data_IF_817211419768
#
_entry.id   IF_817211419768
#
_cell.length_a   1.000
_cell.length_b   1.000
_cell.length_c   1.000
_cell.angle_alpha   90.00
_cell.angle_beta   90.00
_cell.angle_gamma   90.00
#
_symmetry.space_group_name_H-M   'P 1'
#
loop_
_entity.id
_entity.type
_entity.pdbx_description
1 polymer ?
#
# COMPACT_ATOMS: atom_id res chain seq x y z
N UNK A 1 24.82 -29.18 -56.74
CA UNK A 1 24.75 -28.73 -57.64
C UNK A 1 23.68 -28.87 -58.53
N UNK A 2 23.01 -27.79 -58.95
CA UNK A 2 23.21 -26.61 -59.23
C UNK A 2 23.42 -25.73 -58.00
N UNK A 3 24.61 -24.40 -58.14
CA UNK A 3 24.44 -23.59 -59.29
C UNK A 3 23.52 -22.44 -58.66
N UNK A 4 23.54 -21.15 -58.44
CA UNK A 4 23.75 -19.94 -58.61
C UNK A 4 24.41 -18.58 -58.08
N UNK A 5 24.44 -17.87 -58.74
CA UNK A 5 25.60 -16.78 -58.42
C UNK A 5 26.18 -15.71 -57.54
N UNK A 6 26.81 -15.13 -57.24
CA UNK A 6 27.09 -14.15 -56.70
C UNK A 6 26.97 -12.74 -57.65
N UNK A 7 26.02 -11.41 -56.94
CA UNK A 7 26.28 -9.93 -57.53
C UNK A 7 26.41 -9.20 -56.18
N UNK A 8 26.60 -8.45 -56.37
CA UNK A 8 27.26 -7.36 -55.78
C UNK A 8 26.76 -5.84 -55.60
N UNK A 9 27.08 -4.99 -54.72
CA UNK A 9 26.63 -3.59 -54.60
C UNK A 9 25.12 -2.87 -54.43
N UNK A 10 24.80 -2.26 -53.93
CA UNK A 10 25.70 -0.90 -52.78
C UNK A 10 24.73 -0.84 -51.65
N UNK A 11 25.69 -0.78 -50.35
CA UNK A 11 25.19 0.08 -49.35
C UNK A 11 24.27 1.68 -49.92
N UNK A 12 23.10 1.45 -49.53
CA UNK A 12 22.21 3.01 -49.58
C UNK A 12 22.01 3.03 -47.99
N UNK A 13 22.81 4.11 -47.52
CA UNK A 13 22.54 4.88 -45.91
C UNK A 13 21.35 5.62 -45.89
N UNK A 14 20.13 4.89 -45.94
CA UNK A 14 18.71 5.87 -44.85
C UNK A 14 19.58 6.30 -43.92
N UNK A 15 18.99 7.79 -43.26
CA UNK A 15 19.18 8.70 -41.90
C UNK A 15 18.31 7.63 -41.14
N UNK A 16 18.73 7.03 -40.02
CA UNK A 16 18.49 7.01 -38.60
C UNK A 16 18.37 8.08 -37.83
N UNK A 17 16.87 9.08 -38.01
CA UNK A 17 16.79 9.42 -36.85
C UNK A 17 16.92 9.46 -35.54
N UNK A 18 18.25 9.88 -34.95
CA UNK A 18 18.49 9.93 -33.40
C UNK A 18 17.73 10.71 -32.78
N UNK A 19 16.38 9.96 -32.63
CA UNK A 19 15.50 10.53 -31.39
C UNK A 19 16.51 10.90 -30.03
N UNK A 20 16.80 11.64 -29.45
CA UNK A 20 17.50 11.74 -28.14
C UNK A 20 16.48 11.09 -26.93
N UNK A 21 17.11 10.03 -26.86
CA UNK A 21 16.57 9.43 -25.64
C UNK A 21 17.09 9.85 -24.51
N UNK A 22 17.41 10.94 -24.02
CA UNK A 22 17.97 11.34 -22.66
C UNK A 22 17.72 12.92 -22.28
N UNK A 23 17.09 13.13 -22.62
CA UNK A 23 16.13 14.43 -21.59
C UNK A 23 16.06 14.31 -20.43
N UNK A 24 16.57 14.49 -19.30
CA UNK A 24 16.82 14.30 -17.55
C UNK A 24 15.39 15.39 -17.75
N UNK A 25 14.87 14.72 -16.98
CA UNK A 25 13.78 15.50 -16.01
C UNK A 25 14.24 17.20 -15.77
N UNK A 26 13.69 17.92 -16.66
CA UNK A 26 14.22 19.69 -16.12
C UNK A 26 13.22 19.68 -14.55
N UNK A 27 14.18 19.82 -13.97
CA UNK A 27 14.50 20.51 -12.48
C UNK A 27 13.49 21.77 -12.15
N UNK A 28 12.19 21.96 -12.35
CA UNK A 28 12.02 23.24 -11.82
C UNK A 28 12.81 23.95 -10.83
N UNK A 29 13.61 24.76 -10.86
CA UNK A 29 14.58 25.09 -10.09
C UNK A 29 13.95 26.09 -8.38
N UNK A 30 12.56 26.32 -8.71
CA UNK A 30 11.55 26.65 -7.81
C UNK A 30 11.18 25.95 -6.70
N UNK A 31 11.60 25.75 -5.54
CA UNK A 31 10.76 25.02 -4.54
C UNK A 31 8.92 24.72 -4.30
N UNK A 32 8.50 23.66 -4.31
CA UNK A 32 6.92 23.63 -4.59
C UNK A 32 6.25 22.79 -3.27
N UNK A 33 4.92 22.89 -3.33
CA UNK A 33 4.82 22.12 -2.22
C UNK A 33 4.55 20.43 -1.79
N UNK A 34 4.97 19.76 -3.34
CA UNK A 34 4.63 18.51 -3.79
C UNK A 34 3.10 18.84 -3.78
N UNK A 35 2.34 19.71 -3.93
CA UNK A 35 0.64 19.99 -4.41
C UNK A 35 0.82 20.59 -6.36
N UNK A 36 0.04 19.83 -6.58
CA UNK A 36 -0.46 20.11 -7.96
C UNK A 36 -1.73 20.42 -8.48
N UNK A 37 -2.29 21.57 -9.38
CA UNK A 37 -3.56 21.34 -9.93
C UNK A 37 -3.04 21.46 -11.40
N UNK A 38 -4.30 20.39 -12.29
CA UNK A 38 -3.92 20.38 -13.56
C UNK A 38 -2.45 20.15 -14.04
N UNK A 39 -1.62 19.42 -13.82
CA UNK A 39 -0.01 19.55 -13.85
C UNK A 39 0.75 20.99 -13.36
N UNK A 40 0.17 22.03 -12.87
CA UNK A 40 0.88 22.96 -12.32
C UNK A 40 0.76 23.13 -10.54
N UNK A 41 2.53 24.10 -10.53
CA UNK A 41 2.17 23.44 -8.98
C UNK A 41 1.38 24.45 -8.36
N UNK A 42 1.01 24.30 -6.97
CA UNK A 42 -0.16 24.77 -6.50
C UNK A 42 0.68 25.43 -5.37
N UNK A 43 0.33 27.06 -5.07
CA UNK A 43 0.92 27.93 -4.06
C UNK A 43 -0.60 28.70 -3.70
N UNK A 44 -1.33 28.20 -2.29
CA UNK A 44 -1.69 28.89 -1.46
C UNK A 44 -2.11 29.91 -1.90
N UNK A 45 -3.46 31.12 -2.18
CA UNK A 45 -3.06 32.08 -2.29
C UNK A 45 -3.58 32.77 -1.00
N UNK A 46 -4.22 32.70 -0.16
CA UNK A 46 -4.51 32.91 0.98
C UNK A 46 -4.24 32.06 2.42
N UNK A 47 -3.67 32.33 3.33
CA UNK A 47 -2.63 31.89 4.64
C UNK A 47 -4.11 31.63 5.38
N UNK A 48 -5.50 31.64 5.45
CA UNK A 48 -6.10 31.59 6.52
C UNK A 48 -7.03 30.56 5.84
N UNK A 49 -6.97 30.06 4.31
CA UNK A 49 -7.47 29.51 3.75
C UNK A 49 -7.50 27.42 4.68
N UNK A 50 -9.09 26.94 4.70
CA UNK A 50 -8.62 25.39 4.89
C UNK A 50 -7.92 24.36 3.77
N UNK A 51 -7.58 24.80 2.36
CA UNK A 51 -7.07 24.80 1.38
C UNK A 51 -5.67 24.93 1.89
N UNK A 52 -5.29 25.91 2.07
CA UNK A 52 -3.52 26.15 2.97
C UNK A 52 -3.61 25.70 4.05
N UNK A 53 -4.55 25.24 5.15
CA UNK A 53 -4.01 24.32 6.29
C UNK A 53 -3.51 22.84 5.99
N UNK A 54 -4.40 22.51 4.45
CA UNK A 54 -4.82 21.04 3.94
C UNK A 54 -2.96 21.31 3.34
N UNK A 55 -2.59 22.05 2.48
CA UNK A 55 -1.76 22.03 1.54
C UNK A 55 -0.22 21.81 2.52
N UNK A 56 -0.24 22.97 3.64
CA UNK A 56 0.44 23.43 4.66
C UNK A 56 1.23 22.32 5.63
N UNK A 57 0.12 21.13 6.14
CA UNK A 57 0.07 20.75 7.12
C UNK A 57 0.31 19.04 7.04
N UNK A 58 -0.26 19.00 6.23
CA UNK A 58 -0.14 17.31 5.67
C UNK A 58 1.26 16.90 4.89
N UNK A 59 1.50 15.89 4.57
CA UNK A 59 2.69 15.30 3.80
C UNK A 59 2.11 14.59 2.66
N UNK A 60 2.72 15.50 1.64
CA UNK A 60 1.55 14.65 -0.01
C UNK A 60 2.39 15.60 -0.94
N UNK A 61 2.46 14.56 -1.93
CA UNK A 61 2.74 15.01 -3.14
C UNK A 61 1.38 13.96 -4.56
N UNK A 62 0.64 15.51 -4.61
CA UNK A 62 -0.67 14.77 -5.47
C UNK A 62 -0.71 16.07 -6.28
N UNK A 63 -1.97 15.31 -7.10
CA UNK A 63 -2.03 16.40 -8.19
C UNK A 63 -3.56 16.48 -8.42
N UNK A 64 -4.03 17.23 -8.46
CA UNK A 64 -5.77 17.96 -8.27
C UNK A 64 -6.29 17.93 -9.56
N UNK A 65 -7.47 17.50 -9.65
CA UNK A 65 -7.61 17.43 -11.33
C UNK A 65 -8.01 19.16 -11.72
N UNK A 66 -8.64 19.90 -10.87
CA UNK A 66 -8.91 21.32 -10.74
C UNK A 66 -8.99 21.77 -9.10
N UNK A 67 -8.99 23.16 -8.78
CA UNK A 67 -9.27 24.11 -7.76
C UNK A 67 -10.15 23.39 -6.83
N UNK A 68 -11.28 23.55 -7.65
CA UNK A 68 -12.45 23.08 -6.59
C UNK A 68 -12.45 21.38 -6.24
N UNK A 69 -11.53 20.80 -7.13
CA UNK A 69 -11.49 19.01 -6.49
C UNK A 69 -10.46 19.20 -5.37
N UNK A 70 -9.69 20.15 -5.07
CA UNK A 70 -8.29 20.42 -3.53
C UNK A 70 -9.30 20.83 -3.19
N UNK A 71 -10.52 21.73 -2.92
CA UNK A 71 -11.14 22.24 -1.94
C UNK A 71 -11.91 21.35 -1.33
N UNK A 72 -12.40 20.25 -2.19
CA UNK A 72 -13.45 19.32 -1.59
C UNK A 72 -12.63 18.17 -1.16
N UNK A 73 -11.48 17.52 -1.19
CA UNK A 73 -10.52 17.18 -0.75
C UNK A 73 -10.58 17.51 0.59
N UNK A 74 -9.80 18.52 0.53
CA UNK A 74 -9.30 19.25 1.82
C UNK A 74 -10.72 19.19 2.79
N UNK A 75 -11.63 19.94 2.18
CA UNK A 75 -13.01 19.87 3.15
C UNK A 75 -13.66 18.17 3.68
N UNK A 76 -13.19 17.33 2.63
CA UNK A 76 -13.56 15.81 3.69
C UNK A 76 -12.35 15.16 3.93
N UNK A 77 -11.11 15.58 3.92
CA UNK A 77 -10.18 15.10 4.83
C UNK A 77 -10.41 15.60 6.59
N UNK A 78 -10.63 17.08 6.42
CA UNK A 78 -10.08 17.95 8.02
C UNK A 78 -11.78 17.73 8.63
N UNK A 79 -12.78 17.30 7.54
CA UNK A 79 -14.04 16.29 8.82
C UNK A 79 -13.95 15.41 8.74
N UNK A 80 -12.94 14.27 8.70
CA UNK A 80 -12.93 12.52 8.61
C UNK A 80 -11.22 12.40 9.46
N UNK A 81 -10.36 13.06 9.36
CA UNK A 81 -9.11 13.09 9.91
C UNK A 81 -9.66 13.27 11.68
N UNK A 82 -10.42 13.72 12.30
CA UNK A 82 -11.26 13.30 12.76
C UNK A 82 -11.63 11.90 13.25
N UNK A 83 -12.41 10.97 13.25
CA UNK A 83 -12.52 9.58 13.21
C UNK A 83 -11.73 8.62 13.18
N UNK A 84 -10.61 9.27 11.25
CA UNK A 84 -9.75 7.89 11.58
C UNK A 84 -8.59 7.54 12.80
N UNK A 85 -8.26 9.10 13.18
CA UNK A 85 -7.29 8.60 14.38
C UNK A 85 -8.35 7.79 15.44
N UNK A 86 -9.55 8.10 15.23
CA UNK A 86 -10.43 7.33 16.34
C UNK A 86 -9.77 5.56 16.16
N UNK A 87 -10.36 5.33 15.00
CA UNK A 87 -9.98 3.74 14.87
C UNK A 87 -8.64 3.48 14.44
N UNK A 88 -7.49 4.38 14.62
CA UNK A 88 -6.35 3.76 14.73
C UNK A 88 -6.37 3.69 16.31
N UNK A 89 -6.03 4.36 16.94
CA UNK A 89 -6.22 4.72 18.31
C UNK A 89 -6.96 3.16 19.21
N UNK A 90 -8.09 2.79 18.45
CA UNK A 90 -9.35 2.16 19.24
C UNK A 90 -8.21 0.60 18.66
N UNK A 91 -7.75 0.36 17.57
CA UNK A 91 -7.24 -0.69 17.25
C UNK A 91 -6.03 -0.94 18.38
N UNK A 92 -5.48 0.16 18.51
CA UNK A 92 -4.16 -0.22 19.49
C UNK A 92 -4.37 -0.97 21.01
N UNK A 93 -5.57 0.07 20.97
CA UNK A 93 -6.68 -0.49 22.81
C UNK A 93 -7.18 -1.81 22.19
N UNK A 94 -7.67 -2.64 21.12
CA UNK A 94 -7.85 -3.88 21.48
C UNK A 94 -6.73 -4.65 20.91
N UNK A 95 -5.66 -4.01 20.55
CA UNK A 95 -4.65 -4.96 20.39
C UNK A 95 -4.02 -5.56 21.77
N UNK A 96 -3.92 -4.26 22.88
CA UNK A 96 -3.76 -4.40 23.69
C UNK A 96 -4.78 -5.50 24.60
N UNK A 97 -5.73 -5.96 24.15
CA UNK A 97 -6.88 -6.44 25.05
C UNK A 97 -7.03 -8.02 24.07
N UNK A 98 -6.72 -9.39 24.33
CA UNK A 98 -6.93 -11.00 24.65
C UNK A 98 -8.40 -10.68 23.99
N UNK A 99 -9.16 -10.33 24.31
CA UNK A 99 -10.72 -10.28 24.69
C UNK A 99 -11.17 -9.66 23.37
N UNK A 100 -10.33 -9.42 22.16
CA UNK A 100 -10.70 -8.35 21.61
C UNK A 100 -10.68 -9.26 20.28
N UNK A 101 -11.99 -8.69 19.26
CA UNK A 101 -11.59 -9.42 18.16
C UNK A 101 -10.53 -8.81 17.21
N UNK A 102 -9.65 -7.69 17.23
CA UNK A 102 -8.55 -7.23 16.65
C UNK A 102 -7.24 -8.24 17.13
N UNK A 103 -7.17 -8.63 18.56
CA UNK A 103 -6.34 -9.43 18.76
C UNK A 103 -6.27 -10.56 18.68
N UNK A 104 -7.48 -11.26 18.91
CA UNK A 104 -7.47 -12.42 18.61
C UNK A 104 -7.63 -12.90 16.84
N UNK A 105 -8.22 -11.81 16.05
CA UNK A 105 -7.89 -11.66 14.42
C UNK A 105 -6.43 -11.84 14.28
N UNK A 106 -5.80 -10.80 14.72
CA UNK A 106 -4.27 -10.92 14.51
C UNK A 106 -3.27 -11.84 14.47
N UNK A 107 -3.69 -12.90 15.98
CA UNK A 107 -3.11 -14.07 16.41
C UNK A 107 -3.81 -14.92 15.25
N UNK A 108 -4.46 -15.35 14.95
CA UNK A 108 -5.06 -15.96 14.16
C UNK A 108 -4.48 -15.68 12.39
N UNK A 109 -4.24 -15.11 12.03
CA UNK A 109 -3.56 -14.50 11.04
C UNK A 109 -1.99 -14.85 10.60
N UNK A 110 -1.32 -14.64 12.27
CA UNK A 110 0.15 -14.80 12.23
C UNK A 110 -0.20 -16.52 11.82
N UNK A 111 -1.30 -17.41 12.49
CA UNK A 111 -1.36 -19.10 12.32
C UNK A 111 -1.48 -19.17 10.39
N UNK A 112 -2.29 -18.30 10.36
CA UNK A 112 -2.97 -18.64 9.25
C UNK A 112 -1.22 -18.46 7.98
N UNK A 113 -0.42 -17.37 8.57
CA UNK A 113 0.82 -17.27 7.07
C UNK A 113 2.00 -18.03 7.70
N UNK A 114 1.77 -19.02 8.86
CA UNK A 114 2.79 -19.63 9.48
C UNK A 114 2.52 -20.72 8.83
N UNK A 115 1.25 -21.39 8.24
CA UNK A 115 0.58 -22.67 7.72
C UNK A 115 0.98 -22.73 6.38
N UNK A 116 1.41 -21.57 5.88
CA UNK A 116 2.03 -21.49 4.74
C UNK A 116 2.84 -22.03 4.36
N UNK A 117 4.06 -21.63 5.00
CA UNK A 117 5.64 -21.88 5.20
C UNK A 117 5.62 -23.20 5.53
N UNK A 118 4.82 -23.96 6.95
CA UNK A 118 5.12 -25.28 6.99
C UNK A 118 4.69 -26.08 6.04
N UNK A 119 3.68 -25.87 5.22
CA UNK A 119 3.65 -26.90 4.20
C UNK A 119 4.44 -26.50 2.65
N UNK A 120 4.97 -25.22 2.40
CA UNK A 120 5.77 -25.14 1.51
C UNK A 120 6.71 -26.52 1.50
N UNK A 121 7.15 -26.62 0.11
CA UNK A 121 8.26 -27.28 -0.13
C UNK A 121 9.64 -26.67 -0.68
N UNK A 122 10.18 -25.94 -0.11
CA UNK A 122 10.92 -24.82 -0.24
C UNK A 122 11.78 -25.41 -0.31
N UNK A 123 13.26 -25.41 -1.11
CA UNK A 123 14.66 -25.76 -0.89
C UNK A 123 14.97 -25.34 0.36
N UNK A 124 15.75 -26.36 1.41
CA UNK A 124 16.33 -25.93 2.69
C UNK A 124 17.41 -25.16 2.43
N UNK A 125 18.21 -24.71 1.57
CA UNK A 125 19.05 -23.85 1.59
C UNK A 125 18.69 -22.76 1.18
N UNK A 126 18.04 -22.30 0.39
CA UNK A 126 16.86 -21.25 0.00
C UNK A 126 16.55 -20.56 1.34
N UNK A 127 15.68 -21.53 1.97
CA UNK A 127 15.20 -20.88 3.21
C UNK A 127 16.09 -20.30 3.85
N UNK A 128 17.54 -21.01 4.80
CA UNK A 128 18.57 -20.67 5.52
C UNK A 128 19.10 -19.38 5.10
N UNK A 129 19.52 -19.26 3.47
CA UNK A 129 19.76 -17.73 3.03
C UNK A 129 18.33 -17.06 3.56
N UNK A 130 17.10 -17.00 2.82
CA UNK A 130 16.52 -15.78 3.22
C UNK A 130 16.20 -15.51 4.97
N UNK A 131 16.22 -16.92 6.04
CA UNK A 131 16.31 -16.09 7.16
C UNK A 131 17.62 -15.89 7.67
N UNK A 132 18.35 -15.65 7.12
CA UNK A 132 19.91 -15.01 7.41
C UNK A 132 19.86 -13.50 7.09
N UNK A 133 19.30 -13.55 5.80
CA UNK A 133 18.88 -12.16 5.20
C UNK A 133 18.10 -11.25 5.88
N UNK A 134 16.99 -11.76 6.49
CA UNK A 134 15.30 -11.32 6.92
C UNK A 134 16.37 -10.67 8.27
N UNK A 135 16.86 -11.56 9.19
CA UNK A 135 18.12 -10.84 10.21
C UNK A 135 19.13 -9.77 10.11
N UNK A 136 19.22 -9.82 8.99
CA UNK A 136 20.09 -8.85 8.44
C UNK A 136 20.14 -7.54 9.04
N UNK A 137 21.66 -6.81 9.45
CA UNK A 137 20.84 -5.35 9.61
C UNK A 137 21.07 -4.23 8.16
N UNK A 138 20.16 -3.69 8.00
CA UNK A 138 19.86 -3.36 6.38
C UNK A 138 20.82 -2.30 6.02
N UNK A 139 21.93 -1.68 6.72
CA UNK A 139 22.88 -1.09 5.86
C UNK A 139 23.98 -2.16 5.88
N UNK A 140 24.19 -4.07 5.60
CA UNK A 140 25.44 -4.59 5.81
C UNK A 140 25.70 -4.80 4.14
N UNK A 141 27.20 -4.17 3.77
CA UNK A 141 27.12 -4.37 2.56
C UNK A 141 27.35 -6.17 1.80
N UNK A 142 26.88 -5.49 0.51
CA UNK A 142 26.37 -7.65 -0.27
C UNK A 142 25.29 -8.03 0.44
N UNK A 143 24.76 -7.83 1.73
CA UNK A 143 23.04 -8.33 1.48
C UNK A 143 22.68 -7.44 0.51
N UNK A 144 22.61 -7.77 -0.13
CA UNK A 144 21.33 -7.66 -1.16
C UNK A 144 20.59 -8.30 -0.50
N UNK A 145 19.33 -7.40 -0.11
CA UNK A 145 17.67 -8.74 0.53
C UNK A 145 17.58 -9.49 -0.75
N UNK A 146 17.09 -10.87 -0.55
CA UNK A 146 16.39 -11.57 -2.23
C UNK A 146 15.37 -10.39 -2.96
N UNK A 147 14.81 -9.61 -1.55
CA UNK A 147 13.78 -8.88 -2.10
C UNK A 147 14.49 -6.98 -3.17
N UNK A 148 15.88 -7.03 -2.80
CA UNK A 148 16.66 -6.13 -3.48
C UNK A 148 16.19 -4.67 -2.84
N UNK A 149 17.45 -3.85 -3.54
CA UNK A 149 17.78 -2.47 -2.84
C UNK A 149 16.20 -1.32 -3.78
N UNK A 150 15.32 -1.12 -3.40
CA UNK A 150 14.23 0.37 -3.71
C UNK A 150 13.16 -0.99 -3.84
N UNK A 151 12.81 -2.36 -4.04
CA UNK A 151 12.48 -3.27 -4.09
C UNK A 151 11.31 -3.12 -2.89
N UNK A 152 11.08 -2.78 -2.14
CA UNK A 152 9.79 -2.40 -1.12
C UNK A 152 10.19 -3.35 -0.18
N UNK A 153 11.72 -3.83 -0.13
CA UNK A 153 12.49 -4.61 0.91
C UNK A 153 12.09 -4.72 2.54
N UNK A 154 10.55 -5.37 2.75
CA UNK A 154 10.47 -6.05 4.10
C UNK A 154 10.71 -4.80 5.24
N UNK A 155 9.69 -3.85 5.55
CA UNK A 155 9.82 -2.58 7.25
C UNK A 155 10.08 -3.68 7.47
N UNK A 156 11.23 -2.96 8.38
CA UNK A 156 11.83 -3.18 9.39
C UNK A 156 11.35 -4.22 10.38
N UNK A 157 9.69 -3.77 11.04
CA UNK A 157 8.98 -4.47 12.23
C UNK A 157 8.84 -6.17 11.51
N UNK A 158 8.53 -6.09 10.23
CA UNK A 158 7.87 -7.81 9.65
C UNK A 158 9.10 -8.54 9.93
N UNK A 159 10.57 -7.97 10.01
CA UNK A 159 11.67 -8.68 9.42
C UNK A 159 11.57 -9.89 10.16
N UNK A 160 11.38 -9.58 11.37
CA UNK A 160 11.89 -10.94 12.39
C UNK A 160 10.81 -11.90 12.82
N UNK A 161 9.22 -11.21 12.39
CA UNK A 161 8.53 -12.43 12.57
C UNK A 161 8.71 -13.39 11.38
N UNK A 162 8.97 -12.52 10.06
CA UNK A 162 9.40 -13.45 8.40
C UNK A 162 10.23 -14.40 8.67
N UNK A 163 11.20 -13.73 9.26
CA UNK A 163 12.57 -14.94 9.95
C UNK A 163 12.04 -15.86 11.09
N UNK A 164 11.35 -16.11 11.37
CA UNK A 164 10.82 -17.29 12.44
C UNK A 164 9.87 -18.09 11.28
N UNK A 165 9.16 -17.11 10.78
CA UNK A 165 8.25 -18.13 9.97
C UNK A 165 8.85 -19.27 8.65
N UNK A 166 9.32 -18.43 8.15
CA UNK A 166 10.80 -19.19 6.89
C UNK A 166 11.20 -20.55 7.54
N UNK A 167 12.05 -20.37 8.55
CA UNK A 167 12.62 -21.31 9.17
C UNK A 167 11.57 -22.60 9.48
N UNK A 168 10.21 -22.70 9.94
CA UNK A 168 9.05 -22.90 10.22
C UNK A 168 9.20 -23.38 11.94
N UNK A 169 9.82 -22.80 12.66
CA UNK A 169 9.79 -22.43 13.91
C UNK A 169 8.67 -22.54 14.55
N UNK A 170 8.47 -23.54 16.03
CA UNK A 170 7.25 -24.17 16.32
C UNK A 170 7.40 -23.63 17.84
N UNK A 171 6.10 -23.52 18.18
CA UNK A 171 5.70 -23.26 19.54
C UNK A 171 4.03 -22.14 19.85
N UNK A 172 4.16 -21.49 20.50
CA UNK A 172 3.33 -20.65 21.00
C UNK A 172 3.76 -19.62 20.52
N UNK A 173 3.16 -18.10 19.66
CA UNK A 173 3.75 -17.44 19.70
C UNK A 173 3.88 -16.36 21.14
N UNK A 174 4.52 -15.26 20.93
CA UNK A 174 5.09 -14.57 21.75
C UNK A 174 3.41 -13.37 21.84
N UNK A 175 3.39 -12.58 22.69
CA UNK A 175 2.58 -11.46 22.56
C UNK A 175 3.13 -10.27 21.61
N UNK A 176 3.98 -10.15 21.43
CA UNK A 176 4.56 -8.96 20.47
C UNK A 176 4.39 -9.73 18.97
N UNK A 177 4.93 -11.28 18.76
CA UNK A 177 4.39 -11.59 17.64
C UNK A 177 2.66 -12.26 16.95
N UNK A 178 1.64 -12.65 18.25
CA UNK A 178 0.31 -11.89 17.76
C UNK A 178 -0.19 -11.29 17.70
N UNK A 179 0.70 -9.96 17.88
CA UNK A 179 -0.06 -8.67 17.59
C UNK A 179 0.03 -8.44 16.28
N UNK A 180 1.23 -9.16 15.48
CA UNK A 180 1.70 -8.97 14.10
C UNK A 180 0.68 -9.29 13.01
N UNK A 181 -0.74 -9.67 13.35
CA UNK A 181 -1.06 -10.12 11.71
C UNK A 181 -1.33 -9.62 10.70
N UNK A 182 -1.26 -8.64 10.75
CA UNK A 182 -1.82 -7.36 9.30
C UNK A 182 -0.10 -7.28 8.61
N UNK A 183 0.75 -7.22 9.69
CA UNK A 183 2.36 -7.40 9.19
C UNK A 183 2.82 -8.43 8.32
N UNK A 184 2.27 -9.86 9.18
CA UNK A 184 2.65 -11.24 8.41
C UNK A 184 2.03 -11.90 6.95
N UNK A 185 0.44 -11.15 7.06
CA UNK A 185 0.10 -11.37 5.51
C UNK A 185 0.50 -10.06 4.52
N UNK A 186 0.82 -9.14 5.36
CA UNK A 186 1.50 -7.73 3.88
C UNK A 186 2.97 -8.40 3.68
N UNK A 187 3.73 -8.74 4.63
CA UNK A 187 5.15 -9.47 4.26
C UNK A 187 5.22 -10.55 3.41
N UNK A 188 4.57 -11.75 4.05
CA UNK A 188 4.57 -12.44 2.78
C UNK A 188 3.83 -12.33 1.36
N UNK A 189 2.92 -10.75 1.55
CA UNK A 189 3.20 -11.04 0.08
C UNK A 189 4.19 -10.28 -0.56
N UNK A 190 4.95 -9.06 0.47
CA UNK A 190 6.04 -8.17 -0.20
C UNK A 190 7.08 -9.89 -0.61
N UNK A 191 7.05 -10.43 0.14
CA UNK A 191 8.10 -11.70 -0.34
C UNK A 191 7.50 -12.49 -1.90
N UNK A 192 6.24 -12.79 -2.16
CA UNK A 192 5.99 -12.94 -3.33
C UNK A 192 5.88 -12.72 -4.25
N UNK A 193 5.88 -11.29 -4.56
CA UNK A 193 6.17 -9.91 -5.26
C UNK A 193 7.94 -10.58 -6.07
N UNK A 194 8.62 -10.37 -4.83
CA UNK A 194 9.94 -10.26 -4.97
C UNK A 194 10.36 -12.03 -5.65
N UNK A 195 10.05 -13.14 -5.03
CA UNK A 195 10.61 -14.32 -4.72
C UNK A 195 9.62 -15.35 -5.47
N UNK A 196 8.95 -15.01 -6.34
CA UNK A 196 7.63 -16.15 -7.17
C UNK A 196 8.58 -16.91 -7.70
N UNK A 197 9.84 -16.32 -8.49
CA UNK A 197 10.25 -17.31 -9.58
C UNK A 197 11.44 -18.27 -8.60
N UNK A 198 11.49 -18.23 -6.98
CA UNK A 198 12.78 -19.11 -5.96
C UNK A 198 11.68 -19.75 -5.80
N UNK A 199 10.23 -19.95 -5.33
CA UNK A 199 9.60 -20.86 -4.56
C UNK A 199 7.92 -21.11 -4.80
N UNK A 200 7.28 -22.01 -5.00
CA UNK A 200 6.14 -22.22 -5.74
C UNK A 200 5.30 -22.21 -4.47
N UNK A 201 4.96 -22.04 -3.28
CA UNK A 201 3.83 -21.42 -2.64
C UNK A 201 3.79 -19.96 -2.46
N UNK A 202 5.31 -19.11 -2.98
CA UNK A 202 5.63 -17.56 -2.61
C UNK A 202 4.46 -17.24 -4.10
N UNK A 203 5.02 -18.11 -5.21
CA UNK A 203 4.22 -18.10 -6.94
C UNK A 203 2.72 -18.01 -6.45
N UNK A 204 2.06 -19.26 -5.78
CA UNK A 204 0.84 -18.84 -5.93
C UNK A 204 -0.04 -17.80 -4.90
N UNK A 205 1.01 -17.34 -4.02
CA UNK A 205 0.61 -16.45 -3.18
C UNK A 205 0.33 -15.40 -3.99
N UNK A 206 1.73 -14.91 -4.83
CA UNK A 206 1.62 -13.80 -6.18
C UNK A 206 0.75 -14.09 -6.79
N UNK A 207 0.35 -14.85 -7.70
CA UNK A 207 -0.87 -15.29 -8.15
C UNK A 207 -2.68 -15.22 -8.28
N UNK A 208 -2.77 -15.87 -6.90
CA UNK A 208 -4.05 -15.14 -6.13
C UNK A 208 -3.88 -13.75 -6.13
N UNK A 209 -2.96 -13.09 -5.47
CA UNK A 209 -3.48 -11.74 -4.97
C UNK A 209 -3.33 -10.34 -5.46
N UNK A 210 -2.61 -10.91 -6.97
CA UNK A 210 -2.70 -10.25 -8.18
C UNK A 210 -4.19 -10.75 -9.04
N UNK A 211 -4.58 -11.81 -8.82
CA UNK A 211 -5.80 -11.73 -9.31
C UNK A 211 -6.77 -11.26 -8.69
N UNK A 212 -6.84 -11.12 -7.50
CA UNK A 212 -7.93 -10.31 -6.75
C UNK A 212 -7.58 -9.24 -6.04
N UNK A 213 -7.18 -8.14 -6.97
CA UNK A 213 -6.29 -6.94 -6.92
C UNK A 213 -7.53 -6.02 -6.68
N UNK A 214 -7.84 -5.36 -5.77
CA UNK A 214 -8.61 -4.16 -5.73
C UNK A 214 -7.80 -3.06 -6.12
N UNK A 215 -6.96 -2.16 -7.39
CA UNK A 215 -6.05 -1.00 -6.56
C UNK A 215 -6.61 0.19 -7.98
N UNK A 216 -6.24 1.20 -7.14
CA UNK A 216 -6.84 2.56 -7.52
C UNK A 216 -6.07 2.49 -9.04
N UNK A 217 -6.75 3.21 -10.29
CA UNK A 217 -6.66 3.54 -11.49
C UNK A 217 -5.55 4.99 -11.28
N UNK A 218 -4.05 4.89 -11.46
CA UNK A 218 -3.27 5.97 -11.73
C UNK A 218 -2.58 6.37 -12.71
N UNK A 219 -3.74 6.05 -13.84
CA UNK A 219 -2.78 6.36 -15.16
C UNK A 219 -3.92 7.36 -15.95
N UNK A 220 -2.44 8.40 -16.24
CA UNK A 220 -3.00 9.72 -17.12
C UNK A 220 -2.10 9.91 -18.00
N UNK A 221 -2.89 10.13 -19.29
CA UNK A 221 -2.18 10.25 -20.54
C UNK A 221 -1.09 9.33 -20.71
N UNK A 222 -1.21 7.51 -21.01
CA UNK A 222 -0.98 6.43 -21.10
C UNK A 222 0.21 6.34 -19.90
N UNK A 223 0.99 7.02 -18.86
CA UNK A 223 1.55 7.64 -18.27
C UNK A 223 1.22 6.88 -16.50
N UNK A 224 1.69 5.95 -15.68
CA UNK A 224 1.66 5.60 -14.59
C UNK A 224 1.51 6.68 -13.63
N UNK A 225 1.06 7.65 -12.70
CA UNK A 225 1.97 8.39 -11.53
C UNK A 225 2.20 7.76 -10.34
N UNK A 226 2.84 8.30 -9.76
CA UNK A 226 3.32 7.86 -8.70
C UNK A 226 4.11 8.78 -7.22
N UNK A 227 3.44 8.42 -6.20
CA UNK A 227 3.72 9.57 -5.06
C UNK A 227 5.20 9.70 -4.72
N UNK A 228 6.25 8.88 -5.27
CA UNK A 228 7.41 9.51 -4.42
C UNK A 228 8.59 9.46 -5.55
N UNK A 229 7.72 9.68 -7.04
CA UNK A 229 8.92 9.75 -7.92
C UNK A 229 8.62 10.27 -9.23
N UNK A 230 7.05 10.97 -9.55
CA UNK A 230 6.89 11.81 -10.54
C UNK A 230 6.92 13.22 -9.81
N UNK A 231 6.95 13.99 -10.39
CA UNK A 231 6.77 15.39 -10.28
C UNK A 231 6.21 16.59 -9.71
N UNK A 232 4.69 16.03 -10.28
CA UNK A 232 3.32 15.88 -9.77
C UNK A 232 2.66 15.14 -8.77
N UNK A 233 3.42 14.20 -8.36
CA UNK A 233 2.71 13.05 -7.95
C UNK A 233 1.95 12.04 -8.16
N UNK A 234 0.86 11.67 -7.36
CA UNK A 234 0.06 10.77 -7.44
C UNK A 234 -0.91 11.41 -8.16
N UNK A 235 -1.88 11.34 -9.73
CA UNK A 235 -2.96 11.86 -10.53
C UNK A 235 -4.35 10.62 -10.11
N UNK A 236 -5.28 11.06 -9.72
CA UNK A 236 -6.17 9.87 -9.28
C UNK A 236 -7.92 10.69 -10.15
N UNK A 237 -7.29 10.99 -11.13
CA UNK A 237 -8.82 11.97 -11.92
C UNK A 237 -9.54 11.04 -12.66
N UNK A 238 -9.10 9.70 -12.69
CA UNK A 238 -9.05 8.80 -13.75
C UNK A 238 -9.51 7.16 -12.79
N UNK A 239 -9.68 7.46 -11.67
CA UNK A 239 -9.76 6.57 -10.95
C UNK A 239 -11.20 6.36 -10.56
N UNK A 240 -12.02 5.18 -10.14
CA UNK A 240 -13.78 5.44 -10.40
C UNK A 240 -14.00 5.63 -8.91
N UNK A 241 -12.66 4.27 -7.83
CA UNK A 241 -13.10 4.44 -6.43
C UNK A 241 -13.01 5.92 -5.61
N UNK A 242 -12.07 6.96 -5.84
CA UNK A 242 -11.63 7.97 -5.85
C UNK A 242 -12.89 8.96 -6.03
N UNK A 243 -13.52 8.74 -7.37
CA UNK A 243 -14.27 9.75 -7.68
C UNK A 243 -15.86 9.42 -6.78
N UNK A 244 -16.08 8.41 -6.35
CA UNK A 244 -17.49 7.96 -5.71
C UNK A 244 -16.87 7.65 -4.27
N UNK A 245 -15.66 7.89 -3.65
CA UNK A 245 -15.47 8.62 -2.13
C UNK A 245 -15.41 10.19 -2.17
N UNK A 246 -15.29 11.17 -3.01
CA UNK A 246 -15.59 12.45 -3.17
C UNK A 246 -17.01 12.70 -3.81
N UNK A 247 -17.67 12.08 -4.39
CA UNK A 247 -19.19 12.28 -4.43
C UNK A 247 -19.99 11.84 -3.04
N UNK A 248 -19.23 11.30 -2.39
CA UNK A 248 -20.08 10.50 -1.17
C UNK A 248 -19.12 11.35 0.67
N UNK A 249 -17.93 12.23 -0.10
CA UNK A 249 -18.17 13.15 1.02
C UNK A 249 -17.16 12.42 2.22
N UNK A 250 -16.72 11.96 1.72
CA UNK A 250 -15.22 10.92 2.50
C UNK A 250 -14.03 11.20 2.01
N UNK A 251 -12.86 11.22 3.09
CA UNK A 251 -11.28 11.41 2.73
C UNK A 251 -10.67 10.34 1.95
N UNK A 252 -9.75 10.84 0.57
CA UNK A 252 -8.97 10.06 -0.62
C UNK A 252 -7.58 10.76 -0.26
N UNK A 253 -7.02 10.15 -0.33
CA UNK A 253 -5.36 10.37 -0.30
C UNK A 253 -4.76 9.37 -1.50
N UNK A 254 -4.40 8.36 -1.26
CA UNK A 254 -4.06 7.55 -2.70
C UNK A 254 -4.85 6.38 -3.51
N UNK A 255 -5.77 7.09 -3.36
CA UNK A 255 -7.18 5.90 -4.15
C UNK A 255 -7.17 4.79 -3.56
N UNK A 256 -8.31 3.15 -3.89
CA UNK A 256 -8.49 2.75 -3.24
C UNK A 256 -6.78 1.52 -2.95
N UNK A 257 -7.37 1.20 -1.74
CA UNK A 257 -5.50 0.59 -1.05
C UNK A 257 -5.49 -0.74 -1.63
N UNK A 258 -4.64 -1.05 -2.81
CA UNK A 258 -4.39 -2.03 -2.97
C UNK A 258 -3.53 -2.97 -2.24
N UNK A 259 -2.82 -2.68 -0.99
CA UNK A 259 -2.32 -3.37 -0.34
C UNK A 259 -3.46 -3.95 0.85
N UNK A 260 -4.34 -3.22 1.10
CA UNK A 260 -5.39 -3.26 1.70
C UNK A 260 -6.02 -5.18 1.37
N UNK A 261 -6.20 -5.25 -0.23
CA UNK A 261 -6.54 -6.06 -0.75
C UNK A 261 -5.87 -7.15 -1.08
N UNK A 262 -4.61 -6.74 -0.87
CA UNK A 262 -3.18 -7.52 -0.34
C UNK A 262 -3.13 -8.79 0.34
N UNK A 263 -3.47 -8.38 1.90
CA UNK A 263 -3.77 -8.62 2.84
C UNK A 263 -5.05 -9.60 3.20
N UNK A 264 -6.06 -8.93 2.49
CA UNK A 264 -7.20 -9.27 2.77
C UNK A 264 -7.24 -10.88 1.67
N UNK A 265 -6.69 -10.54 0.58
CA UNK A 265 -6.25 -11.85 -0.64
C UNK A 265 -5.57 -12.43 0.08
N UNK A 266 -4.36 -12.53 0.68
CA UNK A 266 -3.24 -12.96 1.21
C UNK A 266 -4.23 -14.20 2.34
N UNK A 267 -4.61 -13.57 3.61
CA UNK A 267 -5.68 -14.32 4.08
C UNK A 267 -6.50 -15.54 3.64
N UNK A 268 -6.95 -14.71 2.92
CA UNK A 268 -8.31 -16.10 2.24
C UNK A 268 -7.29 -17.03 1.95
N UNK A 269 -5.89 -16.87 0.94
CA UNK A 269 -5.37 -17.60 0.25
C UNK A 269 -5.03 -18.50 1.11
N UNK A 270 -4.29 -17.91 2.26
CA UNK A 270 -3.73 -19.17 3.75
C UNK A 270 -4.73 -19.61 4.33
N UNK A 271 -6.16 -19.32 4.33
CA UNK A 271 -7.17 -19.96 5.11
C UNK A 271 -7.66 -20.77 4.08
N UNK A 272 -7.92 -20.48 2.97
CA UNK A 272 -8.32 -21.49 1.71
C UNK A 272 -7.19 -23.14 1.23
N UNK A 273 -5.90 -22.70 1.74
CA UNK A 273 -5.12 -23.79 1.56
C UNK A 273 -4.81 -24.39 2.21
N UNK A 274 -5.39 -24.28 3.41
CA UNK A 274 -5.27 -25.26 4.54
C UNK A 274 -6.48 -25.69 5.12
N UNK A 275 -7.66 -25.36 4.62
CA UNK A 275 -9.08 -25.84 4.91
C UNK A 275 -9.38 -25.35 6.43
N UNK A 276 -9.11 -23.98 6.32
CA UNK A 276 -9.28 -23.08 7.77
C UNK A 276 -10.38 -22.60 7.43
N UNK A 277 -11.20 -21.72 8.73
CA UNK A 277 -11.72 -20.20 8.48
C UNK A 277 -10.54 -19.80 8.67
N UNK A 278 -11.18 -18.63 7.25
CA UNK A 278 -10.42 -17.15 7.26
C UNK A 278 -10.85 -16.42 9.20
N UNK A 279 -11.12 -16.68 9.68
CA UNK A 279 -12.13 -16.17 11.11
C UNK A 279 -11.47 -16.61 12.09
N UNK A 280 -11.32 -15.63 13.52
CA UNK A 280 -11.16 -17.02 14.55
C UNK A 280 -12.09 -17.76 14.62
N UNK A 281 -12.30 -18.86 16.04
CA UNK A 281 -13.29 -19.48 16.57
C UNK A 281 -14.05 -18.57 17.47
N UNK A 282 -15.30 -18.64 17.38
CA UNK A 282 -15.72 -17.68 18.31
C UNK A 282 -16.52 -16.14 17.88
N UNK A 283 -16.07 -15.82 16.91
CA UNK A 283 -15.86 -14.36 16.42
C UNK A 283 -16.50 -14.71 14.66
N UNK A 284 -17.26 -13.72 14.52
CA UNK A 284 -18.93 -13.87 13.61
C UNK A 284 -18.21 -13.07 12.01
N UNK A 285 -17.98 -12.97 11.35
CA UNK A 285 -17.77 -13.16 9.74
C UNK A 285 -17.89 -11.26 9.87
N UNK A 286 -18.84 -10.45 10.48
CA UNK A 286 -18.90 -9.27 10.56
C UNK A 286 -17.97 -8.76 11.42
N UNK A 287 -17.41 -9.19 12.94
CA UNK A 287 -16.54 -8.48 13.34
C UNK A 287 -15.24 -8.82 13.12
N UNK A 288 -14.76 -9.97 12.20
CA UNK A 288 -13.78 -10.28 11.58
C UNK A 288 -13.35 -9.57 10.29
N UNK A 289 -14.22 -9.26 9.70
CA UNK A 289 -14.61 -8.14 8.11
C UNK A 289 -13.88 -6.67 9.09
N UNK A 290 -14.43 -6.29 10.73
CA UNK A 290 -14.58 -5.28 11.06
C UNK A 290 -12.87 -4.91 11.70
N UNK A 291 -12.61 -6.48 12.38
CA UNK A 291 -11.64 -6.33 12.89
C UNK A 291 -10.34 -6.07 11.80
N UNK A 292 -10.80 -6.69 10.57
CA UNK A 292 -9.61 -7.14 9.54
C UNK A 292 -9.27 -5.57 9.13
N UNK A 293 -10.54 -4.14 8.69
CA UNK A 293 -10.57 -3.08 8.29
C UNK A 293 -9.47 -2.41 9.03
N UNK A 294 -9.67 -2.77 10.37
CA UNK A 294 -8.71 -1.89 11.45
C UNK A 294 -7.58 -2.10 11.66
N UNK A 295 -7.08 -3.08 11.83
CA UNK A 295 -5.78 -3.99 11.66
C UNK A 295 -5.24 -3.43 10.44
N UNK A 296 -5.67 -3.76 9.23
CA UNK A 296 -4.92 -3.46 8.14
C UNK A 296 -4.83 -1.77 8.12
N UNK A 297 -5.78 -0.92 8.53
CA UNK A 297 -5.94 0.13 8.60
C UNK A 297 -4.41 0.83 9.73
N UNK A 298 -4.54 0.23 10.58
CA UNK A 298 -3.66 0.60 11.91
C UNK A 298 -2.05 0.21 11.08
N UNK A 299 -1.84 -0.61 10.29
CA UNK A 299 -0.65 -1.31 9.27
C UNK A 299 -0.01 -0.09 8.78
N UNK A 300 -1.26 0.61 7.95
CA UNK A 300 -1.27 1.53 6.79
C UNK A 300 -0.83 2.44 7.13
N UNK A 301 -1.27 3.31 8.23
CA UNK A 301 -1.52 4.82 8.80
C UNK A 301 -0.57 4.80 9.78
N UNK A 302 0.11 3.49 10.59
CA UNK A 302 1.14 3.81 11.91
C UNK A 302 2.14 3.12 11.60
N UNK A 303 2.32 2.20 11.10
CA UNK A 303 3.66 1.26 11.05
C UNK A 303 4.43 1.30 9.85
N UNK A 304 3.69 1.15 8.70
CA UNK A 304 4.00 1.80 7.26
C UNK A 304 4.49 3.00 7.80
N UNK A 305 3.98 3.72 7.98
CA UNK A 305 4.22 5.13 7.81
C UNK A 305 5.59 5.97 8.63
N UNK A 306 6.30 5.29 9.18
CA UNK A 306 8.01 5.13 9.90
C UNK A 306 8.71 5.44 8.59
N UNK A 307 8.72 4.44 7.67
CA UNK A 307 9.02 4.71 6.23
C UNK A 307 8.88 5.26 5.46
N UNK A 308 7.43 5.73 5.63
CA UNK A 308 6.65 6.49 4.60
C UNK A 308 7.81 8.39 4.96
N UNK A 309 7.70 7.87 6.11
CA UNK A 309 8.34 9.99 6.70
C UNK A 309 9.87 9.98 5.64
N UNK A 310 10.54 8.74 6.27
CA UNK A 310 12.02 8.74 5.04
C UNK A 310 12.08 8.53 3.28
N UNK A 311 10.69 8.07 3.25
CA UNK A 311 10.53 8.37 1.62
C UNK A 311 10.48 9.40 1.46
N UNK A 312 9.23 10.04 2.25
CA UNK A 312 8.68 11.54 1.98
C UNK A 312 10.22 12.67 1.90
N UNK A 313 10.93 12.33 3.05
CA UNK A 313 12.14 13.40 3.28
C UNK A 313 12.67 13.33 1.93
N UNK A 314 13.31 12.14 1.33
CA UNK A 314 13.95 11.80 0.13
C UNK A 314 13.04 12.72 -0.70
N UNK A 315 11.71 12.21 -1.16
CA UNK A 315 11.15 13.14 -1.93
C UNK A 315 11.12 14.59 -1.99
N UNK A 316 10.78 15.10 -0.84
CA UNK A 316 10.45 16.76 -1.10
C UNK A 316 12.70 17.13 -1.40
N UNK A 317 13.58 16.00 -1.16
CA UNK A 317 14.74 16.59 -1.33
C UNK A 317 14.70 16.71 -2.95
N UNK A 318 14.96 15.45 -3.28
CA UNK A 318 14.97 15.40 -4.98
C UNK A 318 13.92 15.50 -5.43
N UNK A 319 12.70 15.88 -5.45
CA UNK A 319 12.27 16.29 -6.45
C UNK A 319 11.75 17.57 -6.39
N UNK A 320 11.47 18.38 -4.82
CA UNK A 320 11.20 19.69 -4.93
C UNK A 320 11.99 20.47 -4.31
N UNK A 321 13.34 20.53 -4.42
CA UNK A 321 14.42 20.99 -3.27
C UNK A 321 13.98 21.76 -1.64
N UNK A 322 13.28 20.82 -1.42
CA UNK A 322 12.02 21.24 -0.21
C UNK A 322 13.21 20.34 1.25
N UNK A 323 13.56 21.09 2.06
CA UNK A 323 14.00 20.37 3.89
C UNK A 323 12.74 18.96 3.92
N UNK A 324 13.42 18.42 4.57
CA UNK A 324 13.13 17.79 5.60
C UNK A 324 11.21 18.22 6.40
N UNK A 325 10.33 17.79 6.26
CA UNK A 325 9.68 17.81 7.26
C UNK A 325 8.72 16.53 8.06
N UNK A 326 8.37 16.70 9.66
CA UNK A 326 7.83 15.49 9.85
C UNK A 326 6.52 16.01 10.46
N UNK A 327 5.83 15.49 10.37
CA UNK A 327 4.76 15.23 10.57
C UNK A 327 3.81 13.87 11.78
N UNK A 328 2.78 14.40 12.39
CA UNK A 328 1.70 13.27 12.59
C UNK A 328 1.33 12.09 11.95
N UNK A 329 1.93 10.83 11.65
CA UNK A 329 1.19 9.89 11.10
C UNK A 329 0.01 9.38 10.23
N UNK A 330 -0.88 10.52 11.25
CA UNK A 330 -2.73 10.58 10.79
C UNK A 330 -2.66 11.86 9.19
N UNK A 331 -1.47 13.08 9.13
CA UNK A 331 -1.44 13.76 8.51
C UNK A 331 -0.38 13.37 7.33
N UNK A 332 0.19 12.42 6.99
CA UNK A 332 1.31 11.80 6.26
C UNK A 332 0.00 10.92 4.91
N UNK A 333 0.15 11.57 3.57
CA UNK A 333 -0.90 10.90 2.78
C UNK A 333 -0.24 9.41 2.39
N UNK A 334 -1.10 8.62 3.03
CA UNK A 334 -0.62 6.84 3.01
C UNK A 334 -1.87 6.31 2.26
N UNK A 335 -2.80 6.44 3.04
CA UNK A 335 -4.37 5.66 2.93
C UNK A 335 -4.98 6.52 3.85
N UNK A 336 -6.57 6.44 3.44
CA UNK A 336 -7.89 7.14 4.03
C UNK A 336 -7.96 5.25 4.47
N UNK A 337 -8.69 5.62 5.63
CA UNK A 337 -9.96 4.62 6.05
C UNK A 337 -11.36 4.11 4.80
N UNK A 338 -11.56 5.13 4.34
CA UNK A 338 -12.35 4.73 3.18
C UNK A 338 -11.69 4.04 1.89
N UNK A 339 -10.78 4.00 1.78
CA UNK A 339 -9.54 3.54 0.80
C UNK A 339 -9.08 2.20 1.28
N UNK A 340 -8.68 1.54 2.62
CA UNK A 340 -8.67 0.33 3.42
C UNK A 340 -9.93 -0.37 3.17
N UNK A 341 -11.21 -0.04 3.82
CA UNK A 341 -12.21 -0.31 3.58
C UNK A 341 -12.85 -0.76 2.00
N UNK A 342 -12.98 -0.34 1.08
CA UNK A 342 -13.20 -0.74 -0.30
C UNK A 342 -11.87 -1.83 -0.45
N UNK A 343 -10.66 -1.39 -0.32
CA UNK A 343 -9.45 -2.25 -0.33
C UNK A 343 -10.12 -3.66 0.19
N UNK A 344 -10.30 -3.80 1.10
CA UNK A 344 -10.68 -5.17 1.98
C UNK A 344 -12.34 -5.50 1.68
N UNK A 345 -13.20 -4.72 1.48
CA UNK A 345 -14.19 -5.57 1.35
C UNK A 345 -14.96 -6.12 0.24
N UNK A 346 -14.51 -5.50 -0.40
CA UNK A 346 -14.61 -5.49 -2.43
C UNK A 346 -13.65 -6.62 -2.61
N UNK A 347 -12.61 -7.13 -2.37
CA UNK A 347 -11.46 -7.78 -2.43
C UNK A 347 -12.41 -9.43 -1.92
N UNK A 348 -12.97 -8.91 -0.52
CA UNK A 348 -13.54 -10.24 0.18
C UNK A 348 -14.83 -10.74 -0.59
N UNK A 349 -15.17 -9.82 -1.11
CA UNK A 349 -16.81 -10.27 -2.29
C UNK A 349 -16.93 -10.33 -3.73
N UNK A 350 -15.34 -10.39 -4.14
CA UNK A 350 -15.25 -10.81 -5.37
C UNK A 350 -15.38 -9.63 -6.75
N UNK A 351 -15.26 -8.98 -5.76
CA UNK A 351 -15.61 -7.41 -6.55
C UNK A 351 -14.67 -6.39 -7.36
N UNK A 352 -14.98 -5.98 -8.55
CA UNK A 352 -13.88 -5.48 -9.19
C UNK A 352 -13.64 -4.10 -9.00
N UNK A 353 -12.55 -3.34 -9.43
CA UNK A 353 -12.27 -1.65 -8.81
C UNK A 353 -13.20 -1.33 -9.61
N UNK A 354 -13.52 -1.55 -10.86
CA UNK A 354 -14.34 -0.60 -11.91
C UNK A 354 -15.75 -0.80 -11.82
N UNK A 355 -16.52 -1.67 -10.18
CA UNK A 355 -17.94 -2.23 -10.34
C UNK A 355 -18.32 -0.92 -8.92
N UNK A 356 -18.63 -0.13 -10.05
CA UNK A 356 -19.36 1.64 -9.09
C UNK A 356 -20.32 1.26 -8.05
N UNK A 357 -20.98 0.10 -8.09
CA UNK A 357 -22.18 -0.17 -7.33
C UNK A 357 -21.77 -0.92 -5.71
N UNK A 358 -20.33 -1.39 -6.26
CA UNK A 358 -19.61 -2.08 -4.93
C UNK A 358 -18.87 -1.29 -4.07
N UNK A 359 -18.34 -0.49 -4.98
CA UNK A 359 -17.48 0.88 -4.17
C UNK A 359 -18.42 1.74 -3.53
N UNK A 360 -20.09 1.99 -4.31
CA UNK A 360 -20.95 2.87 -3.34
C UNK A 360 -20.86 2.03 -2.02
N UNK A 361 -21.14 0.95 -2.11
CA UNK A 361 -21.49 -0.15 -0.72
C UNK A 361 -20.23 -0.01 0.36
N UNK A 362 -18.97 -0.27 0.01
CA UNK A 362 -17.96 -0.30 0.73
C UNK A 362 -17.73 1.34 1.18
N UNK A 363 -18.07 2.25 0.23
CA UNK A 363 -17.41 3.29 0.93
C UNK A 363 -18.68 4.08 1.63
N UNK A 364 -19.98 3.69 1.66
CA UNK A 364 -21.02 4.09 2.66
C UNK A 364 -20.97 3.25 4.02
N UNK A 365 -20.01 1.82 3.70
CA UNK A 365 -19.81 1.72 5.24
C UNK A 365 -18.35 2.44 6.12
N UNK A 366 -17.75 2.10 5.00
CA UNK A 366 -16.76 3.28 5.57
C UNK A 366 -17.53 4.97 6.32
N UNK A 367 -18.15 5.16 5.85
CA UNK A 367 -18.88 6.47 6.08
C UNK A 367 -19.42 5.97 7.69
N UNK A 368 -20.05 5.00 7.76
CA UNK A 368 -21.09 4.67 8.76
C UNK A 368 -19.69 4.39 9.81
N UNK A 369 -18.76 3.75 9.53
CA UNK A 369 -17.88 3.11 10.95
C UNK A 369 -17.35 4.80 11.37
N UNK A 370 -16.79 5.54 10.27
CA UNK A 370 -16.38 6.94 10.71
C UNK A 370 -17.12 7.69 11.61
N UNK A 371 -18.40 7.85 11.22
CA UNK A 371 -19.16 8.43 11.95
C UNK A 371 -19.73 7.71 13.47
N UNK A 372 -19.27 6.63 13.73
CA UNK A 372 -19.88 6.21 14.89
C UNK A 372 -18.35 6.12 15.59
N UNK A 373 -17.31 6.39 15.16
CA UNK A 373 -16.12 6.05 15.80
C UNK A 373 -16.03 7.84 15.95
N UNK A 374 -16.35 8.59 15.73
CA UNK A 374 -16.62 10.12 15.77
C UNK A 374 -17.58 10.06 17.35
N UNK A 375 -18.86 9.76 17.18
CA UNK A 375 -19.97 9.26 18.37
C UNK A 375 -18.96 9.21 19.38
N UNK A 376 -18.83 8.02 19.00
CA UNK A 376 -18.13 7.26 21.01
C UNK A 376 -16.69 7.89 21.00
N UNK A 377 -16.43 9.47 21.10
CA UNK A 377 -15.59 10.24 21.64
C UNK A 377 -16.06 11.11 22.10
N UNK A 378 -17.40 11.11 22.44
CA UNK A 378 -18.08 12.14 23.49
C UNK A 378 -19.07 11.47 24.63
#
# INVERSE_FOLDING_TARGET
MPDFAAISNPKQSMPVDVVSIDAKPQINTSPHTGVSVAGENYTPADKQSLVHAFVKDTLQNSNYENTESLERRAKNFFKHIESEMAIGLGVEKDLERDDSPASQLSSHMVHLVRGLWTHSQSDPAFRDQLHKELLAPSNAPGNVLLAGEGKGGLYLGMKKLHAMLVNKEQGPLTRDQSLQGAEAAFGIKALAEALKNQEPMLADVDAYTVQNRVGSNRVVDGKKTHHFTSLHGTDLRNDPGTRVRDELGVPVMLGTSGGASDVASTLRFAAQSQDQSMWPSGISAKEGRQALMGLVFHLMRNQVTDNAQAFYDKMRNDLHGLAPKHVDPALIFSHSYPEVVSGVEMTLNDEKPTDREAMIRSTRLAQTLLDNAFANRQ
#
